data_IF_053036719842
#
_entry.id   IF_053036719842
#
_cell.length_a   1.000
_cell.length_b   1.000
_cell.length_c   1.000
_cell.angle_alpha   90.00
_cell.angle_beta   90.00
_cell.angle_gamma   90.00
#
_symmetry.space_group_name_H-M   'P 1'
#
loop_
_entity.id
_entity.type
_entity.pdbx_description
1 polymer ?
#
# COMPACT_ATOMS: atom_id res chain seq x y z
N UNK A 1 21.47 19.20 -15.19
CA UNK A 1 19.69 18.81 -15.30
C UNK A 1 19.15 18.84 -13.83
N UNK A 2 18.57 19.38 -13.24
CA UNK A 2 17.74 19.00 -12.01
C UNK A 2 16.69 17.86 -12.51
N UNK A 3 17.27 16.73 -12.25
CA UNK A 3 16.21 15.63 -12.31
C UNK A 3 15.30 15.85 -10.30
N UNK A 4 13.67 16.48 -11.26
CA UNK A 4 13.05 16.83 -10.41
C UNK A 4 12.48 15.18 -10.04
N UNK A 5 12.88 15.01 -9.15
CA UNK A 5 12.50 13.12 -8.37
C UNK A 5 10.85 12.98 -8.16
N UNK A 6 10.22 13.20 -9.17
CA UNK A 6 8.68 13.39 -9.29
C UNK A 6 8.16 11.87 -8.28
N UNK A 7 9.10 10.93 -8.28
CA UNK A 7 8.57 9.70 -7.25
C UNK A 7 8.32 10.17 -6.50
N UNK A 8 7.50 11.29 -5.53
CA UNK A 8 7.01 11.56 -4.57
C UNK A 8 5.82 12.33 -4.63
N UNK A 9 5.41 12.94 -5.94
CA UNK A 9 4.53 13.49 -5.97
C UNK A 9 3.16 12.39 -5.91
N UNK A 10 2.26 12.88 -4.95
CA UNK A 10 0.81 12.04 -5.35
C UNK A 10 0.27 12.46 -6.57
N UNK A 11 -0.01 12.11 -7.84
CA UNK A 11 -0.64 12.16 -9.07
C UNK A 11 -1.31 11.12 -9.36
N UNK A 12 -2.78 11.02 -9.50
CA UNK A 12 -3.71 10.26 -9.83
C UNK A 12 -3.45 10.21 -11.35
N UNK A 13 -3.66 9.07 -11.55
CA UNK A 13 -3.17 8.03 -13.24
C UNK A 13 -1.77 7.26 -12.97
N UNK A 14 -1.21 6.96 -13.68
CA UNK A 14 -0.35 5.65 -14.36
C UNK A 14 0.47 6.54 -14.51
N UNK A 15 1.38 6.92 -13.10
CA UNK A 15 2.79 7.65 -13.09
C UNK A 15 3.62 6.79 -12.32
N UNK A 16 4.91 7.49 -12.21
CA UNK A 16 5.70 6.90 -11.73
C UNK A 16 5.79 7.19 -10.30
N UNK A 17 5.58 8.20 -9.61
CA UNK A 17 4.80 9.05 -8.81
C UNK A 17 3.72 8.15 -7.44
N UNK A 18 2.90 8.05 -8.25
CA UNK A 18 1.22 6.90 -8.27
C UNK A 18 2.30 5.79 -8.14
N UNK A 19 2.65 4.74 -8.48
CA UNK A 19 3.72 3.66 -8.69
C UNK A 19 4.25 3.37 -7.00
N UNK A 20 5.08 4.36 -6.84
CA UNK A 20 5.82 4.57 -5.97
C UNK A 20 5.17 4.50 -4.27
N UNK A 21 3.78 5.71 -4.29
CA UNK A 21 3.04 5.33 -3.74
C UNK A 21 2.03 4.31 -3.32
N UNK A 22 1.63 3.87 -3.97
CA UNK A 22 0.56 2.69 -4.19
C UNK A 22 1.31 1.34 -3.58
N UNK A 23 2.84 1.30 -4.08
CA UNK A 23 4.00 0.00 -3.24
C UNK A 23 3.83 0.53 -1.68
N UNK A 24 4.12 1.46 -1.11
CA UNK A 24 4.43 2.17 -0.07
C UNK A 24 3.12 1.50 1.20
N UNK A 25 2.19 2.09 0.03
CA UNK A 25 0.60 1.69 0.60
C UNK A 25 0.43 0.50 0.99
N UNK A 26 0.95 -0.59 -0.13
CA UNK A 26 0.86 -1.80 0.04
C UNK A 26 1.37 -2.33 1.31
N UNK A 27 2.72 -2.08 1.12
CA UNK A 27 3.63 -2.74 1.92
C UNK A 27 3.01 -2.50 3.73
N UNK A 28 2.49 -1.08 3.70
CA UNK A 28 1.73 -0.73 5.25
C UNK A 28 0.68 -1.41 5.51
N UNK A 29 -0.34 -1.47 4.55
CA UNK A 29 -1.26 -2.30 4.67
C UNK A 29 -1.03 -4.04 4.50
N UNK A 30 -0.38 -4.44 4.18
CA UNK A 30 0.11 -6.24 4.13
C UNK A 30 0.77 -6.20 5.79
N UNK A 31 1.81 -5.33 6.67
CA UNK A 31 1.95 -5.07 7.78
C UNK A 31 0.37 -5.23 8.69
N UNK A 32 -0.26 -4.32 8.13
CA UNK A 32 -1.98 -4.10 9.03
C UNK A 32 -2.46 -5.51 8.88
N UNK A 33 -2.58 -5.93 8.06
CA UNK A 33 -3.60 -6.78 7.87
C UNK A 33 -3.22 -8.26 8.85
N UNK A 34 -2.08 -8.54 8.78
CA UNK A 34 -1.40 -9.50 9.86
C UNK A 34 -1.18 -9.10 11.62
N UNK A 35 -1.27 -7.86 11.47
CA UNK A 35 -1.85 -7.32 13.17
C UNK A 35 -3.05 -7.09 12.83
N UNK A 36 -4.08 -7.37 12.22
CA UNK A 36 -5.40 -7.44 12.57
C UNK A 36 -5.86 -9.00 12.44
N UNK A 37 -5.46 -10.08 12.04
CA UNK A 37 -5.09 -11.24 11.80
C UNK A 37 -5.08 -11.82 13.66
N UNK A 38 -3.48 -11.34 13.69
CA UNK A 38 -3.27 -11.96 15.23
C UNK A 38 -3.79 -11.09 16.34
N UNK A 39 -4.37 -9.77 16.55
CA UNK A 39 -5.55 -9.35 17.40
C UNK A 39 -6.98 -9.55 17.20
N UNK A 40 -7.54 -10.03 16.43
CA UNK A 40 -8.72 -10.57 16.27
C UNK A 40 -9.38 -11.82 15.89
N UNK A 41 -8.11 -13.10 15.96
CA UNK A 41 -7.97 -14.29 15.94
C UNK A 41 -9.17 -14.56 14.55
N UNK A 42 -9.14 -13.54 13.23
CA UNK A 42 -10.18 -14.02 12.25
C UNK A 42 -9.00 -14.23 11.12
N UNK A 43 -9.01 -15.18 10.21
CA UNK A 43 -8.08 -15.23 8.82
C UNK A 43 -8.59 -14.25 8.49
N UNK A 44 -7.61 -13.98 7.56
CA UNK A 44 -7.57 -12.75 6.79
C UNK A 44 -8.21 -13.70 5.56
N UNK A 45 -8.61 -14.34 4.92
CA UNK A 45 -9.38 -14.97 3.77
C UNK A 45 -11.06 -14.46 4.76
N UNK A 46 -11.30 -14.61 5.55
CA UNK A 46 -12.78 -14.39 6.26
C UNK A 46 -13.15 -12.85 6.10
N UNK A 47 -11.92 -11.95 7.01
CA UNK A 47 -11.71 -10.47 6.54
C UNK A 47 -11.92 -10.13 5.23
N UNK A 48 -11.58 -10.71 4.37
CA UNK A 48 -11.56 -10.20 3.04
C UNK A 48 -12.82 -10.58 2.03
N UNK A 49 -13.87 -11.39 3.13
CA UNK A 49 -15.11 -12.32 2.31
C UNK A 49 -15.46 -12.97 1.48
N UNK A 50 -13.68 -14.00 1.15
CA UNK A 50 -13.41 -15.19 0.99
C UNK A 50 -13.85 -16.43 1.64
#
# INVERSE_FOLDING_TARGET
MQFYNQRNRWIWGFSLGSESWNGRLAMLSFVIIFCIEYFSDLSIAELLGI
#
